data_IF_068474202746
#
_entry.id   IF_068474202746
#
_cell.length_a   1.000
_cell.length_b   1.000
_cell.length_c   1.000
_cell.angle_alpha   90.00
_cell.angle_beta   90.00
_cell.angle_gamma   90.00
#
_symmetry.space_group_name_H-M   'P 1'
#
loop_
_entity.id
_entity.type
_entity.pdbx_description
1 polymer ?
#
# COMPACT_ATOMS: atom_id res chain seq x y z
N UNK A 1 10.20 -5.03 5.25
CA UNK A 1 9.41 -4.10 6.14
C UNK A 1 8.35 -3.83 5.53
N UNK A 2 7.35 -4.93 5.10
CA UNK A 2 5.97 -4.15 4.53
C UNK A 2 5.19 -3.46 5.17
N UNK A 3 5.42 -2.20 4.76
CA UNK A 3 4.38 -1.17 5.21
C UNK A 3 3.45 -0.81 3.92
N UNK A 4 2.45 -1.43 3.30
CA UNK A 4 1.81 -0.82 2.66
C UNK A 4 0.97 1.01 3.28
N UNK A 5 0.76 2.18 2.18
CA UNK A 5 -0.11 2.64 2.72
C UNK A 5 -0.99 2.46 4.31
N UNK A 6 -1.78 1.38 4.20
CA UNK A 6 -2.90 0.90 5.14
C UNK A 6 -2.35 0.51 6.53
N UNK A 7 -1.36 0.00 6.66
CA UNK A 7 -0.53 -0.50 7.67
C UNK A 7 0.18 0.40 8.25
N UNK A 8 1.01 2.03 7.72
CA UNK A 8 1.30 3.01 8.04
C UNK A 8 0.38 3.63 8.68
N UNK A 9 -1.32 3.74 8.06
CA UNK A 9 -1.84 4.12 8.91
C UNK A 9 -2.91 3.47 9.91
N UNK A 10 -2.56 2.58 10.06
CA UNK A 10 -2.85 1.54 11.70
C UNK A 10 -1.80 2.14 12.73
N UNK A 11 -0.23 2.12 12.35
CA UNK A 11 0.76 2.60 13.02
C UNK A 11 0.73 3.93 13.74
N UNK A 12 -0.07 4.44 12.79
CA UNK A 12 -0.09 6.15 13.51
C UNK A 12 -1.27 6.55 13.88
N UNK A 13 -2.28 5.48 13.88
CA UNK A 13 -3.51 5.96 14.55
C UNK A 13 -3.51 5.00 16.04
N UNK A 14 -2.74 3.82 16.23
CA UNK A 14 -2.14 3.35 17.43
C UNK A 14 -1.23 4.12 18.01
N UNK A 15 -0.58 4.83 17.14
CA UNK A 15 0.67 5.77 17.99
C UNK A 15 -0.01 7.23 18.40
N UNK A 16 -1.09 7.62 17.52
CA UNK A 16 -1.98 8.63 17.87
C UNK A 16 -3.08 8.46 18.92
N UNK A 17 -3.41 7.21 19.30
CA UNK A 17 -4.31 6.97 20.83
C UNK A 17 -3.39 6.72 22.02
N UNK A 18 -2.30 6.10 21.74
CA UNK A 18 -1.14 6.23 22.80
C UNK A 18 -0.98 7.71 23.32
N UNK A 19 -0.52 8.39 22.24
CA UNK A 19 -0.08 9.78 22.76
C UNK A 19 -1.35 10.70 23.28
N UNK A 20 -2.79 10.63 22.74
CA UNK A 20 -3.87 10.91 23.55
C UNK A 20 -4.25 10.45 24.88
N UNK A 21 -3.82 8.78 25.62
CA UNK A 21 -3.72 8.20 26.74
C UNK A 21 -2.94 8.81 27.57
N UNK A 22 -1.67 9.10 27.10
CA UNK A 22 -0.34 9.93 27.49
C UNK A 22 -0.56 10.75 28.35
N UNK A 23 -0.99 12.11 27.47
CA UNK A 23 -1.04 12.99 27.52
C UNK A 23 -2.18 13.66 28.55
N UNK A 24 -1.91 13.43 30.10
CA UNK A 24 -2.68 14.25 30.76
C UNK A 24 -2.55 15.72 30.40
N UNK A 25 -3.21 16.77 29.87
CA UNK A 25 -3.06 18.10 29.40
C UNK A 25 -2.23 19.26 29.45
N UNK A 26 -0.60 18.31 28.60
CA UNK A 26 0.58 19.25 28.81
C UNK A 26 0.91 19.52 27.71
N UNK A 27 0.32 18.54 26.62
CA UNK A 27 1.05 18.36 24.88
C UNK A 27 -0.23 18.85 24.15
N UNK A 28 -0.98 18.93 24.02
CA UNK A 28 -1.90 19.08 23.46
C UNK A 28 -1.86 19.36 21.30
N UNK A 29 -0.57 19.26 21.48
CA UNK A 29 -0.98 19.08 19.92
C UNK A 29 0.03 18.01 19.22
N UNK A 30 -0.64 16.83 18.97
CA UNK A 30 -0.11 16.16 18.14
C UNK A 30 0.55 16.41 16.58
N UNK A 31 1.99 15.96 16.68
CA UNK A 31 2.83 16.95 16.11
C UNK A 31 2.18 17.08 14.55
N UNK A 32 2.38 18.29 14.28
CA UNK A 32 1.11 18.43 13.01
C UNK A 32 1.68 17.65 11.90
N UNK A 33 3.09 17.13 11.43
CA UNK A 33 3.20 16.61 10.58
C UNK A 33 2.50 14.83 11.16
N UNK A 34 2.66 14.27 12.26
CA UNK A 34 1.40 13.16 12.56
C UNK A 34 -0.30 12.73 11.73
N UNK A 35 -0.73 14.33 12.28
CA UNK A 35 -1.59 14.49 11.95
C UNK A 35 -2.02 14.93 10.19
N UNK A 36 -1.30 15.45 9.66
CA UNK A 36 -1.23 15.85 8.22
C UNK A 36 -0.52 13.87 7.58
N UNK A 37 0.55 13.33 8.02
CA UNK A 37 0.76 12.17 7.45
C UNK A 37 -0.45 11.40 7.37
N UNK A 38 -1.35 11.36 8.67
CA UNK A 38 -2.43 10.20 9.36
C UNK A 38 -3.83 10.50 7.94
N UNK A 39 -3.64 11.62 7.70
CA UNK A 39 -4.57 12.24 6.87
C UNK A 39 -4.09 11.83 5.27
N UNK A 40 -3.01 12.09 4.97
CA UNK A 40 -2.46 11.69 3.54
C UNK A 40 -2.89 9.86 3.43
N UNK A 41 -2.14 9.36 4.31
CA UNK A 41 -2.03 8.22 4.69
C UNK A 41 -3.83 7.29 4.68
N UNK A 42 -4.66 7.59 4.75
CA UNK A 42 -6.12 7.99 4.92
C UNK A 42 -6.80 8.44 3.87
N UNK A 43 -6.10 8.91 3.17
CA UNK A 43 -6.53 9.56 1.84
C UNK A 43 -6.37 8.68 0.70
N UNK A 44 -4.64 8.09 0.72
CA UNK A 44 -3.85 7.35 0.06
C UNK A 44 -4.27 5.67 0.15
N UNK A 45 -4.67 5.50 1.09
CA UNK A 45 -5.69 4.23 1.64
C UNK A 45 -6.46 3.68 1.25
N UNK A 46 -5.76 2.87 -0.22
CA UNK A 46 -6.90 2.02 -1.21
C UNK A 46 -7.59 0.94 -0.76
N UNK A 47 -6.75 0.32 0.28
CA UNK A 47 -7.84 -0.95 0.96
C UNK A 47 -8.36 -0.52 2.14
N UNK A 48 -9.14 -0.95 2.82
CA UNK A 48 -9.98 -0.41 3.96
C UNK A 48 -10.11 -1.81 5.10
N UNK A 49 -10.21 -2.57 4.22
CA UNK A 49 -10.20 -4.25 4.63
C UNK A 49 -8.76 -4.83 5.41
N UNK A 50 -9.03 -5.34 6.72
CA UNK A 50 -7.61 -6.71 6.98
C UNK A 50 -7.61 -7.58 6.18
N UNK A 51 -8.68 -8.17 5.39
CA UNK A 51 -8.57 -8.91 4.76
C UNK A 51 -8.14 -8.68 3.39
N UNK A 52 -8.56 -7.64 2.68
CA UNK A 52 -7.91 -7.32 1.29
C UNK A 52 -6.43 -7.66 1.33
N UNK A 53 -5.72 -6.66 2.70
CA UNK A 53 -4.34 -6.62 2.92
C UNK A 53 -3.31 -7.88 2.71
N UNK A 54 -4.00 -8.96 3.55
CA UNK A 54 -3.89 -10.50 3.70
C UNK A 54 -3.71 -11.33 2.64
N UNK A 55 -4.84 -10.83 1.37
CA UNK A 55 -5.32 -11.13 0.04
C UNK A 55 -4.42 -10.87 -0.88
N UNK A 56 -4.10 -9.66 -1.34
CA UNK A 56 -2.87 -8.61 -1.47
C UNK A 56 -1.76 -9.13 -1.48
N UNK A 57 -1.44 -9.38 0.08
CA UNK A 57 -0.04 -9.81 0.34
C UNK A 57 0.04 -11.13 -0.13
N UNK A 58 -0.53 -12.21 -0.15
CA UNK A 58 -0.58 -13.11 -0.50
C UNK A 58 -0.38 -13.36 -2.12
N UNK A 59 -1.47 -12.43 -3.33
CA UNK A 59 -0.94 -12.51 -4.59
C UNK A 59 -0.08 -12.24 -4.94
N UNK A 60 0.86 -11.06 -3.96
CA UNK A 60 2.26 -10.59 -4.45
C UNK A 60 3.47 -11.51 -4.39
N UNK A 61 2.93 -12.48 -2.93
CA UNK A 61 3.86 -13.00 -2.75
C UNK A 61 4.25 -14.19 -3.61
N UNK A 62 3.42 -14.74 -4.37
CA UNK A 62 3.55 -15.16 -5.60
C UNK A 62 4.21 -14.77 -7.00
N UNK A 63 4.29 -13.55 -6.87
CA UNK A 63 5.23 -12.87 -7.40
C UNK A 63 6.75 -12.38 -7.31
N UNK A 64 7.79 -12.76 -7.57
CA UNK A 64 9.16 -12.21 -7.54
C UNK A 64 9.75 -11.28 -7.61
N UNK A 65 8.68 -10.03 -7.38
CA UNK A 65 9.44 -8.61 -7.09
C UNK A 65 9.68 -8.48 -6.31
N UNK A 66 10.77 -7.01 -6.24
CA UNK A 66 11.25 -6.32 -5.10
C UNK A 66 10.24 -5.64 -4.34
N UNK A 67 10.21 -5.73 -2.69
CA UNK A 67 9.82 -4.76 -1.86
C UNK A 67 9.06 -3.91 -2.23
N UNK A 68 9.79 -3.12 -3.35
CA UNK A 68 9.71 -1.50 -3.82
C UNK A 68 8.14 -1.74 -5.33
N UNK A 69 8.64 -2.66 -5.90
CA UNK A 69 7.70 -2.54 -6.67
C UNK A 69 5.92 -3.10 -6.25
N UNK A 70 6.11 -4.40 -5.05
CA UNK A 70 4.93 -4.54 -4.78
C UNK A 70 4.37 -3.52 -3.95
N UNK A 71 5.15 -2.70 -3.54
CA UNK A 71 4.49 -1.86 -2.53
C UNK A 71 3.76 -0.19 -2.89
N UNK A 72 4.23 -0.57 -4.42
CA UNK A 72 4.48 0.67 -5.18
C UNK A 72 2.86 0.11 -6.58
N UNK A 73 2.61 -1.32 -6.48
CA UNK A 73 1.48 -1.66 -7.31
C UNK A 73 0.55 -2.06 -6.39
N UNK A 74 0.68 -1.79 -5.11
CA UNK A 74 -0.48 -2.42 -4.28
C UNK A 74 -0.93 -0.78 -3.58
N UNK A 75 -0.08 -0.12 -3.93
CA UNK A 75 -0.90 1.01 -3.37
C UNK A 75 -1.43 2.36 -4.36
N UNK A 76 -0.94 2.14 -5.39
CA UNK A 76 -1.90 2.94 -6.63
C UNK A 76 -2.68 1.96 -7.40
N UNK A 77 -2.15 0.52 -7.20
CA UNK A 77 -3.44 -0.15 -8.08
C UNK A 77 -3.47 0.25 -9.65
N UNK A 78 -2.57 0.30 -10.35
CA UNK A 78 -2.82 0.41 -12.29
C UNK A 78 -3.63 -0.70 -12.77
N UNK A 79 -4.38 -0.03 -13.44
CA UNK A 79 -5.34 -1.14 -14.59
C UNK A 79 -4.94 -2.09 -15.68
N UNK A 80 -3.94 -1.40 -16.14
CA UNK A 80 -3.28 -1.88 -17.71
C UNK A 80 -2.11 -2.03 -16.92
N UNK A 81 -1.18 -2.96 -17.82
CA UNK A 81 0.04 -3.26 -18.44
C UNK A 81 0.81 -1.89 -18.36
N UNK A 82 0.63 -0.88 -19.61
CA UNK A 82 1.36 -0.10 -20.06
C UNK A 82 1.41 0.93 -18.91
N UNK A 83 0.30 1.22 -17.76
CA UNK A 83 0.17 2.01 -16.51
C UNK A 83 1.48 1.34 -15.92
N UNK A 84 1.03 0.18 -15.05
CA UNK A 84 2.00 -0.39 -14.55
C UNK A 84 3.66 -0.50 -14.86
N UNK A 85 3.87 -0.37 -16.36
CA UNK A 85 4.93 -0.40 -16.35
C UNK A 85 5.68 1.49 -16.65
N UNK A 86 4.56 2.53 -16.86
CA UNK A 86 4.83 3.45 -17.05
C UNK A 86 5.29 3.80 -15.38
N UNK A 87 4.55 3.65 -14.38
CA UNK A 87 4.96 3.58 -13.17
C UNK A 87 6.43 2.89 -12.56
N UNK A 88 6.30 1.84 -13.18
CA UNK A 88 7.73 1.33 -12.23
C UNK A 88 8.15 0.44 -13.82
N UNK A 89 9.15 1.62 -14.47
CA UNK A 89 9.87 0.64 -15.75
C UNK A 89 11.11 -0.10 -15.34
N UNK A 90 10.98 -0.46 -13.95
CA UNK A 90 11.95 -1.69 -14.00
C UNK A 90 11.48 -2.89 -13.68
N UNK A 91 10.07 -3.35 -13.83
CA UNK A 91 9.21 -4.40 -14.39
C UNK A 91 9.39 -4.86 -15.58
N UNK A 92 10.33 -3.80 -16.81
CA UNK A 92 10.63 -4.02 -17.82
C UNK A 92 11.84 -3.82 -18.47
N UNK A 93 12.51 -3.81 -17.18
CA UNK A 93 14.34 -3.86 -17.37
C UNK A 93 15.04 -5.19 -17.54
N UNK A 94 15.94 -5.39 -18.23
CA UNK A 94 16.80 -6.38 -18.99
C UNK A 94 17.10 -7.19 -18.02
N UNK A 95 16.50 -8.47 -17.54
CA UNK A 95 16.74 -9.66 -16.74
C UNK A 95 16.09 -9.63 -15.85
N UNK A 96 14.52 -9.32 -15.99
CA UNK A 96 13.37 -9.52 -15.21
C UNK A 96 12.16 -9.56 -16.27
N UNK A 97 12.45 -10.28 -17.23
CA UNK A 97 11.11 -10.16 -18.00
C UNK A 97 9.89 -10.77 -17.71
N UNK A 98 9.34 -9.90 -16.46
CA UNK A 98 7.85 -10.64 -16.35
C UNK A 98 6.98 -10.44 -17.71
N UNK A 99 6.12 -11.56 -18.23
CA UNK A 99 5.67 -11.41 -19.46
C UNK A 99 3.99 -10.61 -19.08
N UNK A 100 3.90 -10.09 -19.92
CA UNK A 100 2.91 -9.05 -19.95
C UNK A 100 1.39 -9.14 -19.43
N UNK A 101 1.40 -10.68 -19.87
CA UNK A 101 -0.06 -11.80 -19.17
C UNK A 101 0.26 -11.81 -17.54
N UNK A 102 1.37 -12.37 -17.00
CA UNK A 102 1.77 -12.48 -15.40
C UNK A 102 1.54 -11.25 -14.78
N UNK A 103 1.83 -10.25 -15.27
CA UNK A 103 1.29 -8.82 -15.14
C UNK A 103 -0.35 -8.18 -15.21
N UNK A 104 -0.43 -8.91 -16.01
CA UNK A 104 -2.24 -8.38 -16.50
C UNK A 104 -2.91 -8.78 -15.66
N UNK A 105 -2.16 -10.90 -15.01
CA UNK A 105 -3.47 -11.62 -14.58
C UNK A 105 -2.67 -10.61 -12.88
N UNK A 106 -1.80 -10.76 -12.25
CA UNK A 106 -1.72 -9.72 -11.14
C UNK A 106 -3.01 -8.35 -10.50
N UNK A 107 -2.46 -7.55 -11.41
CA UNK A 107 -3.58 -6.35 -11.90
C UNK A 107 -5.09 -6.94 -11.84
N UNK A 108 -5.75 -7.68 -12.44
CA UNK A 108 -6.87 -8.40 -12.08
C UNK A 108 -7.05 -9.05 -10.83
N UNK A 109 -5.96 -9.87 -10.28
CA UNK A 109 -6.27 -10.07 -9.07
C UNK A 109 -6.26 -9.34 -8.08
N UNK A 110 -5.57 -8.19 -8.21
CA UNK A 110 -5.46 -6.86 -7.43
C UNK A 110 -6.76 -5.73 -7.36
N UNK A 111 -7.45 -6.14 -8.80
CA UNK A 111 -8.44 -4.94 -8.79
C UNK A 111 -9.98 -6.13 -8.58
N UNK A 112 -9.24 -6.87 -8.31
CA UNK A 112 -10.82 -7.92 -7.83
C UNK A 112 -10.58 -7.57 -6.26
N UNK A 113 -9.71 -7.95 -5.64
CA UNK A 113 -9.68 -7.75 -4.27
C UNK A 113 -10.49 -6.38 -3.67
N UNK A 114 -9.60 -5.16 -4.76
CA UNK A 114 -9.99 -3.97 -4.24
C UNK A 114 -11.96 -3.93 -4.82
N UNK A 115 -12.58 -4.43 -5.62
CA UNK A 115 -13.58 -4.49 -5.74
C UNK A 115 -14.30 -4.93 -4.80
N UNK A 116 -13.86 -6.08 -3.70
CA UNK A 116 -14.60 -6.73 -3.17
C UNK A 116 -14.13 -6.22 -1.65
N UNK A 117 -13.45 -5.24 -1.47
CA UNK A 117 -12.83 -4.16 -0.09
C UNK A 117 -14.65 -3.17 -0.26
#
# INVERSE_FOLDING_TARGET
MDWGCREVAILLEHRSEQLKHMAGDSLNQLPRVLEMSLQYVKRFSRFTNQDSIKQVREVLSRYQMTEFELAVLGNLCPETVEEATSIVPSLKMAGRTYDDEAIEKMLNDLLMIKKFD
#
